data_IF_499800572294
#
_entry.id   IF_499800572294
#
_cell.length_a   1.000
_cell.length_b   1.000
_cell.length_c   1.000
_cell.angle_alpha   90.00
_cell.angle_beta   90.00
_cell.angle_gamma   90.00
#
_symmetry.space_group_name_H-M   'P 1'
#
loop_
_entity.id
_entity.type
_entity.pdbx_description
1 polymer ?
#
# COMPACT_ATOMS: atom_id res chain seq x y z
N UNK A 1 26.45 -16.74 7.84
CA UNK A 1 26.68 -15.30 7.79
C UNK A 1 25.75 -14.48 8.39
N UNK A 2 25.36 -13.73 9.65
CA UNK A 2 24.20 -13.58 9.68
C UNK A 2 24.45 -11.72 9.20
N UNK A 3 23.65 -11.58 7.74
CA UNK A 3 23.23 -10.18 7.78
C UNK A 3 22.93 -9.30 8.48
N UNK A 4 23.95 -8.61 8.79
CA UNK A 4 23.48 -7.72 10.06
C UNK A 4 23.20 -6.77 9.01
N UNK A 5 21.70 -6.89 8.81
CA UNK A 5 20.21 -5.88 8.75
C UNK A 5 20.04 -4.66 9.58
N UNK A 6 20.65 -3.48 9.51
CA UNK A 6 20.96 -2.27 10.71
C UNK A 6 19.66 -1.55 10.34
N UNK A 7 19.11 -1.77 8.82
CA UNK A 7 18.08 -1.00 8.43
C UNK A 7 16.68 -1.32 9.44
N UNK A 8 16.42 -0.47 10.45
CA UNK A 8 15.15 -0.34 11.52
C UNK A 8 13.94 -0.24 10.90
N UNK A 9 14.51 0.45 9.98
CA UNK A 9 12.52 1.72 8.61
C UNK A 9 12.79 0.75 7.44
N UNK A 10 11.82 0.64 6.88
CA UNK A 10 11.29 -0.32 5.72
C UNK A 10 9.96 0.89 5.38
N UNK A 11 10.40 0.78 3.93
CA UNK A 11 9.63 2.36 3.53
C UNK A 11 9.11 1.45 1.80
N UNK A 12 7.30 1.34 2.25
CA UNK A 12 6.67 0.80 1.23
C UNK A 12 5.90 2.09 0.44
N UNK A 13 6.06 2.09 -0.76
CA UNK A 13 5.36 3.19 -1.77
C UNK A 13 4.12 2.50 -2.48
N UNK A 14 2.85 2.83 -2.03
CA UNK A 14 1.48 2.79 -2.14
C UNK A 14 1.17 3.64 -3.42
N UNK A 15 0.97 3.50 -4.83
CA UNK A 15 0.29 4.20 -6.03
C UNK A 15 -1.40 3.46 -5.70
N UNK A 16 -2.04 4.73 -5.48
CA UNK A 16 -3.43 4.39 -5.71
C UNK A 16 -3.85 4.43 -7.14
N UNK A 17 -4.96 3.77 -7.13
CA UNK A 17 -5.61 4.24 -8.80
C UNK A 17 -6.30 5.63 -8.62
N UNK A 18 -6.68 6.04 -9.95
CA UNK A 18 -7.11 7.37 -10.02
C UNK A 18 -9.25 7.53 -9.56
N UNK A 19 -9.19 8.57 -8.90
CA UNK A 19 -10.38 8.68 -8.66
C UNK A 19 -11.63 8.83 -9.75
N UNK A 20 -12.97 7.96 -9.43
CA UNK A 20 -13.92 8.49 -10.97
C UNK A 20 -14.29 10.89 -10.80
N UNK A 21 -13.60 11.19 -10.48
CA UNK A 21 -13.25 12.67 -10.51
C UNK A 21 -12.32 13.16 -11.52
N UNK A 22 -11.38 12.48 -11.06
CA UNK A 22 -10.13 12.36 -11.75
C UNK A 22 -9.78 11.81 -13.20
N UNK A 23 -10.59 10.54 -13.26
CA UNK A 23 -10.73 10.38 -14.48
C UNK A 23 -12.22 11.19 -15.64
N UNK A 24 -12.87 11.90 -14.83
CA UNK A 24 -14.40 12.06 -15.29
C UNK A 24 -13.78 13.88 -15.70
N UNK A 25 -12.75 14.56 -15.53
CA UNK A 25 -12.71 15.92 -15.87
C UNK A 25 -12.02 15.95 -17.35
N UNK A 26 -12.49 16.52 -17.94
CA UNK A 26 -11.92 17.26 -19.50
C UNK A 26 -10.94 17.10 -19.28
N UNK A 27 -10.23 17.47 -18.97
CA UNK A 27 -9.29 17.36 -19.18
C UNK A 27 -8.00 15.96 -18.79
N UNK A 28 -7.68 15.52 -20.23
CA UNK A 28 -7.01 14.09 -20.10
C UNK A 28 -6.05 14.14 -18.88
N UNK A 29 -6.56 13.40 -17.70
CA UNK A 29 -5.52 13.68 -16.74
C UNK A 29 -4.16 12.53 -17.39
N UNK A 30 -3.20 12.76 -17.51
CA UNK A 30 -1.91 12.11 -17.87
C UNK A 30 -1.27 11.40 -16.55
N UNK A 31 -1.38 9.94 -17.09
CA UNK A 31 -0.29 9.02 -15.78
C UNK A 31 0.79 9.34 -15.84
N UNK A 32 1.10 9.94 -14.44
CA UNK A 32 2.88 10.63 -14.38
C UNK A 32 3.52 9.40 -13.57
N UNK A 33 3.26 8.65 -13.12
CA UNK A 33 3.95 8.05 -11.92
C UNK A 33 3.54 6.78 -12.50
N UNK A 34 4.45 5.56 -12.61
CA UNK A 34 4.88 4.35 -13.13
C UNK A 34 5.19 3.36 -11.64
N UNK A 35 4.91 2.52 -11.41
CA UNK A 35 5.14 1.36 -10.37
C UNK A 35 5.74 -0.01 -11.27
N UNK A 36 6.68 -0.21 -10.86
CA UNK A 36 7.43 -1.37 -11.11
C UNK A 36 7.44 -2.47 -9.41
N UNK A 37 6.56 -3.05 -9.06
CA UNK A 37 6.71 -3.97 -8.42
C UNK A 37 7.63 -5.20 -8.11
N UNK A 38 8.01 -5.40 -9.26
CA UNK A 38 9.21 -6.68 -9.22
C UNK A 38 10.82 -5.49 -8.89
N UNK A 39 10.87 -4.88 -9.16
CA UNK A 39 12.10 -3.99 -9.24
C UNK A 39 12.22 -2.85 -7.75
N UNK A 40 10.80 -2.48 -7.36
CA UNK A 40 10.76 -1.69 -6.45
C UNK A 40 11.00 -0.35 -6.55
N UNK A 41 10.86 -0.22 -7.95
CA UNK A 41 10.84 1.61 -8.17
C UNK A 41 9.76 2.10 -8.77
N UNK A 42 10.16 3.02 -8.59
CA UNK A 42 8.84 4.41 -9.10
C UNK A 42 9.34 5.05 -10.10
N UNK A 43 8.83 5.37 -11.37
CA UNK A 43 8.97 6.11 -12.58
C UNK A 43 8.56 7.33 -12.44
N UNK A 44 8.78 8.67 -12.69
CA UNK A 44 8.06 9.78 -13.21
C UNK A 44 8.48 10.19 -14.60
N UNK A 45 7.23 9.96 -14.86
CA UNK A 45 7.33 10.91 -16.40
C UNK A 45 6.57 12.41 -16.80
N UNK A 46 7.47 12.64 -17.28
CA UNK A 46 6.66 14.15 -17.75
C UNK A 46 5.66 13.99 -19.20
N UNK A 47 5.02 15.19 -19.12
CA UNK A 47 3.88 15.38 -20.23
C UNK A 47 4.54 14.46 -21.57
N UNK A 48 5.58 14.89 -22.09
CA UNK A 48 6.39 14.12 -23.03
C UNK A 48 7.00 12.13 -22.53
N UNK A 49 6.53 12.06 -21.89
CA UNK A 49 6.51 10.29 -20.99
C UNK A 49 8.27 10.60 -21.21
N UNK A 50 8.82 11.78 -21.71
CA UNK A 50 10.36 11.24 -20.88
C UNK A 50 10.66 11.26 -19.37
N UNK A 51 11.13 10.47 -19.06
CA UNK A 51 11.68 10.00 -17.42
C UNK A 51 12.42 11.50 -16.83
N UNK A 52 11.53 11.81 -16.02
CA UNK A 52 12.02 12.86 -15.20
C UNK A 52 12.82 12.43 -13.71
N UNK A 53 12.57 11.35 -13.02
CA UNK A 53 13.12 10.65 -12.54
C UNK A 53 12.93 9.30 -12.16
N UNK A 54 13.43 8.58 -11.48
CA UNK A 54 13.27 7.35 -11.42
C UNK A 54 13.85 6.78 -9.77
N UNK A 55 13.03 6.26 -8.63
CA UNK A 55 13.50 6.33 -7.38
C UNK A 55 13.11 4.97 -6.97
N UNK A 56 14.39 4.19 -5.96
CA UNK A 56 14.41 2.76 -5.76
C UNK A 56 13.66 2.94 -4.12
N UNK A 57 12.93 1.90 -3.68
CA UNK A 57 12.52 1.61 -2.18
C UNK A 57 12.51 0.65 -1.73
N UNK A 58 12.48 0.18 -0.69
CA UNK A 58 12.09 -1.04 -0.18
C UNK A 58 10.71 -2.45 -0.84
N UNK A 59 9.36 -1.21 -0.93
CA UNK A 59 8.99 -2.09 -1.58
C UNK A 59 8.34 -0.83 -2.51
N UNK A 60 7.73 -1.61 -3.79
CA UNK A 60 6.51 -0.90 -4.49
C UNK A 60 5.00 -1.57 -4.90
N UNK A 61 3.74 -1.24 -4.57
CA UNK A 61 2.83 -1.50 -4.51
C UNK A 61 1.88 -0.18 -5.82
N UNK A 62 1.26 -1.33 -6.94
CA UNK A 62 1.20 -0.57 -7.94
C UNK A 62 -0.47 -0.03 -7.53
N UNK A 63 -1.91 0.69 -8.70
CA UNK A 63 -2.83 0.95 -8.18
C UNK A 63 -3.68 -0.73 -8.20
N UNK A 64 -3.91 -1.66 -8.52
CA UNK A 64 -4.02 -3.01 -8.65
C UNK A 64 -4.01 -3.98 -6.71
N UNK A 65 -2.84 -3.57 -6.72
CA UNK A 65 -2.34 -4.01 -5.15
C UNK A 65 -3.21 -4.04 -4.03
N UNK A 66 -4.20 -5.30 -3.90
CA UNK A 66 -4.90 -5.66 -2.85
C UNK A 66 -4.16 -4.85 -1.38
N UNK A 67 -5.44 -4.56 -0.11
CA UNK A 67 -5.14 -4.33 0.98
C UNK A 67 -4.75 -5.79 1.81
N UNK A 68 -4.81 -7.06 1.48
CA UNK A 68 -4.46 -8.03 1.77
C UNK A 68 -2.47 -7.91 1.62
N UNK A 69 -2.01 -7.90 0.17
CA UNK A 69 -1.08 -7.79 -0.43
C UNK A 69 -0.20 -6.93 0.14
N UNK A 70 -0.74 -5.24 0.92
CA UNK A 70 0.38 -4.43 1.12
C UNK A 70 0.05 -5.06 2.79
N UNK A 71 -0.85 -5.60 3.30
CA UNK A 71 -0.15 -6.40 4.65
C UNK A 71 0.68 -7.13 5.18
N UNK A 72 0.53 -8.26 4.51
CA UNK A 72 1.61 -9.24 3.66
C UNK A 72 3.29 -8.81 3.76
N UNK A 73 3.35 -7.79 3.09
CA UNK A 73 4.46 -6.89 3.16
C UNK A 73 4.85 -6.50 3.84
N UNK A 74 4.14 -5.98 4.47
CA UNK A 74 5.00 -4.65 5.71
C UNK A 74 4.26 -5.15 7.42
N UNK A 75 2.87 -5.25 7.14
CA UNK A 75 1.83 -5.54 8.41
C UNK A 75 2.55 -6.51 9.09
N UNK A 76 2.27 -7.95 8.78
CA UNK A 76 3.07 -9.19 9.39
C UNK A 76 4.22 -9.17 9.72
N UNK A 77 4.76 -8.76 9.47
CA UNK A 77 6.91 -8.26 9.93
C UNK A 77 6.03 -7.37 11.17
N UNK A 78 5.74 -6.59 11.72
CA UNK A 78 5.67 -5.64 12.08
C UNK A 78 4.83 -6.30 13.50
N UNK A 79 3.65 -6.94 13.45
CA UNK A 79 2.83 -7.85 14.27
C UNK A 79 3.72 -9.09 14.61
N UNK A 80 3.96 -9.77 13.69
CA UNK A 80 5.09 -10.73 14.19
C UNK A 80 6.01 -10.06 15.26
N UNK A 81 7.05 -9.53 15.46
CA UNK A 81 7.80 -8.55 16.09
C UNK A 81 7.20 -8.19 17.69
N UNK A 82 5.97 -7.35 17.31
CA UNK A 82 5.11 -7.28 18.29
C UNK A 82 4.97 -8.16 18.96
N UNK A 83 4.34 -9.39 18.94
CA UNK A 83 4.19 -10.62 19.42
C UNK A 83 5.70 -11.20 20.34
N UNK A 84 6.34 -10.91 19.42
CA UNK A 84 8.10 -11.45 20.32
C UNK A 84 8.28 -10.30 21.60
N UNK A 85 7.33 -9.47 21.73
CA UNK A 85 7.52 -8.15 22.71
C UNK A 85 8.47 -7.10 21.96
N UNK A 86 8.85 -6.60 21.24
CA UNK A 86 9.15 -5.66 20.80
C UNK A 86 7.95 -4.80 19.82
N UNK A 87 8.62 -3.14 20.02
CA UNK A 87 7.57 -1.86 19.46
C UNK A 87 8.05 -2.23 18.02
N UNK A 88 6.85 -1.97 17.29
CA UNK A 88 6.70 -1.77 16.30
C UNK A 88 5.69 -0.34 15.47
N UNK A 89 6.28 0.11 14.98
CA UNK A 89 5.35 1.47 14.12
C UNK A 89 5.07 1.41 12.84
N UNK A 90 3.67 1.84 12.40
CA UNK A 90 3.52 2.00 11.12
C UNK A 90 2.84 2.96 10.83
N UNK A 91 3.80 4.01 9.87
CA UNK A 91 3.28 5.53 9.19
C UNK A 91 2.83 5.83 7.94
N UNK A 92 1.80 5.98 8.05
CA UNK A 92 0.87 6.47 6.82
C UNK A 92 0.95 8.15 6.51
N UNK A 93 2.03 7.86 5.55
CA UNK A 93 2.36 9.78 4.85
C UNK A 93 1.60 9.81 2.99
N UNK A 94 1.73 10.84 2.82
CA UNK A 94 1.40 11.35 2.19
C UNK A 94 0.37 12.57 1.87
N UNK A 95 -0.14 13.42 0.99
CA UNK A 95 -1.34 14.08 0.75
C UNK A 95 -2.63 14.29 0.85
N UNK A 96 -3.50 15.20 1.43
CA UNK A 96 -4.52 14.45 1.20
C UNK A 96 -5.62 13.92 -0.32
N UNK A 97 -6.56 12.76 0.35
CA UNK A 97 -6.37 12.13 -0.68
C UNK A 97 -5.66 11.30 -1.60
N UNK A 98 -4.28 11.13 -1.13
CA UNK A 98 -3.60 9.52 -1.18
C UNK A 98 -3.73 8.29 -1.05
N UNK A 99 -4.91 8.28 0.02
CA UNK A 99 -5.94 6.88 0.57
C UNK A 99 -4.54 6.44 1.67
N UNK A 100 -4.13 6.96 2.99
CA UNK A 100 -3.67 7.11 4.04
C UNK A 100 -4.44 6.19 4.86
N UNK A 101 -6.07 6.52 5.24
CA UNK A 101 -7.22 6.35 5.81
C UNK A 101 -7.14 5.19 5.14
N UNK A 102 -7.55 4.87 4.14
CA UNK A 102 -7.68 3.81 3.50
C UNK A 102 -7.20 2.55 3.52
N UNK A 103 -5.60 2.80 3.24
CA UNK A 103 -4.45 1.82 3.40
C UNK A 103 -4.28 1.57 5.16
N UNK A 104 -4.65 1.93 5.92
CA UNK A 104 -4.80 1.87 7.42
C UNK A 104 -6.01 1.55 8.16
N UNK A 105 -6.98 2.11 7.20
CA UNK A 105 -8.27 1.28 8.46
C UNK A 105 -9.39 -0.01 7.37
N UNK A 106 -9.15 0.90 5.90
CA UNK A 106 -10.23 0.13 5.14
C UNK A 106 -11.22 1.28 4.74
N UNK A 107 -12.24 0.36 4.28
CA UNK A 107 -13.57 0.86 3.87
C UNK A 107 -14.57 0.23 5.18
N UNK A 108 -15.34 1.31 6.24
CA UNK A 108 -15.78 0.82 7.21
C UNK A 108 -16.63 -0.30 7.69
N UNK A 109 -17.32 -0.94 6.72
CA UNK A 109 -18.15 -1.97 6.47
C UNK A 109 -17.74 -3.50 6.83
N UNK A 110 -16.40 -3.48 6.27
CA UNK A 110 -15.57 -4.21 5.92
C UNK A 110 -15.48 -5.53 7.31
N UNK A 111 -15.39 -4.68 8.34
CA UNK A 111 -15.00 -4.97 9.68
C UNK A 111 -15.73 -6.37 10.27
N UNK A 112 -17.23 -5.97 9.86
CA UNK A 112 -18.31 -6.67 10.34
C UNK A 112 -18.43 -8.04 9.98
N UNK A 113 -18.12 -8.45 8.62
CA UNK A 113 -18.50 -9.50 7.19
C UNK A 113 -17.45 -10.62 7.35
N UNK A 114 -16.19 -10.57 8.13
CA UNK A 114 -15.32 -11.34 7.80
C UNK A 114 -15.55 -12.77 8.55
N UNK A 115 -16.57 -13.55 8.13
CA UNK A 115 -16.52 -14.80 8.83
C UNK A 115 -16.66 -16.27 8.00
N UNK A 116 -16.43 -15.96 6.88
CA UNK A 116 -16.42 -17.28 5.76
C UNK A 116 -15.08 -16.55 4.98
N UNK A 117 -13.91 -17.53 4.56
CA UNK A 117 -12.94 -17.20 3.67
C UNK A 117 -13.52 -17.78 2.30
N UNK A 118 -14.55 -16.69 1.59
CA UNK A 118 -15.20 -16.93 0.81
C UNK A 118 -14.31 -15.65 -0.78
N UNK A 119 -13.56 -16.85 -1.14
CA UNK A 119 -12.78 -16.40 -2.36
C UNK A 119 -13.32 -15.52 -3.34
N UNK A 120 -14.91 -15.23 -3.18
CA UNK A 120 -15.97 -14.43 -3.68
C UNK A 120 -16.34 -13.23 -3.47
N UNK A 121 -15.81 -13.15 -1.83
CA UNK A 121 -16.98 -11.53 -1.91
C UNK A 121 -15.68 -10.39 -1.68
N UNK A 122 -15.48 -9.95 -2.78
CA UNK A 122 -14.86 -8.30 -2.98
C UNK A 122 -14.76 -7.15 -1.78
N UNK A 123 -15.46 -7.64 -0.77
CA UNK A 123 -15.57 -7.08 1.13
C UNK A 123 -14.70 -6.96 1.53
N UNK A 124 -13.63 -8.58 1.60
CA UNK A 124 -12.52 -8.39 2.31
C UNK A 124 -11.01 -7.86 1.69
N UNK A 125 -11.36 -7.53 0.60
CA UNK A 125 -10.17 -7.07 0.01
C UNK A 125 -9.99 -5.41 0.67
N UNK A 126 -11.05 -5.11 1.14
CA UNK A 126 -11.36 -3.48 1.10
C UNK A 126 -10.45 -3.12 3.39
N UNK A 127 -10.47 -4.42 3.61
CA UNK A 127 -9.88 -4.40 5.06
C UNK A 127 -8.56 -3.42 5.44
N UNK A 128 -8.15 -2.56 6.10
CA UNK A 128 -6.98 -2.29 5.72
C UNK A 128 -6.01 -2.83 6.78
N UNK A 129 -4.68 -2.10 7.08
CA UNK A 129 -3.22 -2.69 7.91
C UNK A 129 -4.33 -2.94 9.43
N UNK A 130 -4.77 -1.79 10.02
CA UNK A 130 -5.25 -2.14 11.27
C UNK A 130 -6.09 -2.85 11.57
N UNK A 131 -6.97 -3.46 11.23
CA UNK A 131 -8.18 -4.42 11.31
C UNK A 131 -7.28 -5.76 11.04
N UNK A 132 -6.70 -5.60 10.19
CA UNK A 132 -6.44 -7.21 9.73
C UNK A 132 -4.87 -7.64 11.13
N UNK A 133 -4.05 -6.21 11.85
CA UNK A 133 -3.15 -6.96 12.72
C UNK A 133 -3.80 -6.62 14.09
N UNK A 134 -4.96 -6.80 14.53
CA UNK A 134 -5.91 -6.78 15.78
C UNK A 134 -6.67 -8.35 15.25
N UNK A 135 -6.55 -8.71 14.21
CA UNK A 135 -6.78 -9.99 13.85
C UNK A 135 -6.05 -11.29 13.94
N UNK A 136 -5.03 -11.22 13.80
CA UNK A 136 -3.64 -11.67 14.22
C UNK A 136 -3.33 -12.34 15.97
#
# INVERSE_FOLDING_TARGET
>A
MKENTTDNIKVLVRVRPFDHRENNSNNQTTKCVFADEISNVIELKGKTNNAQGTFKFDFVRNEQSSQRAIFSTIGESVVEKFLEGFHGCVIAYGQTGAGKTYTMQGFGDAIENEGEDDAENNKSNDVGLIPRALRR
#
